data_IF_815514310251
#
_entry.id   IF_815514310251
#
_cell.length_a   1.000
_cell.length_b   1.000
_cell.length_c   1.000
_cell.angle_alpha   90.00
_cell.angle_beta   90.00
_cell.angle_gamma   90.00
#
_symmetry.space_group_name_H-M   'P 1'
#
loop_
_entity.id
_entity.type
_entity.pdbx_description
1 polymer ?
2 non-polymer ?
3 non-polymer ?
4 non-polymer ?
5 non-polymer ?
6 water ?
#
# COMPACT_ATOMS: atom_id res chain seq x y z
N UNK A 4 18.76 -18.47 -19.92
CA UNK A 4 18.98 -18.62 -18.48
C UNK A 4 18.06 -17.72 -17.66
N UNK A 5 17.64 -16.59 -18.23
CA UNK A 5 16.90 -15.62 -17.43
C UNK A 5 16.04 -14.69 -18.30
N UNK A 6 14.93 -14.24 -17.70
CA UNK A 6 13.95 -13.45 -18.45
C UNK A 6 14.41 -12.02 -18.67
N UNK A 7 15.19 -11.45 -17.75
CA UNK A 7 15.76 -10.13 -17.94
C UNK A 7 17.05 -10.22 -18.73
N UNK A 8 17.19 -9.37 -19.76
CA UNK A 8 18.44 -9.41 -20.50
C UNK A 8 19.57 -8.69 -19.77
N UNK A 9 19.24 -7.83 -18.81
CA UNK A 9 20.24 -7.28 -17.91
C UNK A 9 19.52 -6.82 -16.65
N UNK A 10 20.28 -6.76 -15.55
CA UNK A 10 19.70 -6.47 -14.23
C UNK A 10 19.68 -4.97 -13.97
N UNK A 11 18.85 -4.27 -14.75
CA UNK A 11 18.76 -2.82 -14.71
C UNK A 11 17.33 -2.42 -14.99
N UNK A 12 17.02 -1.13 -14.77
CA UNK A 12 15.69 -0.65 -15.10
C UNK A 12 15.43 -0.79 -16.59
N UNK A 13 16.45 -0.56 -17.41
CA UNK A 13 16.31 -0.77 -18.86
C UNK A 13 15.97 -2.23 -19.18
N UNK A 14 16.61 -3.16 -18.49
CA UNK A 14 16.27 -4.56 -18.69
C UNK A 14 14.84 -4.88 -18.30
N UNK A 15 14.34 -4.28 -17.21
CA UNK A 15 12.96 -4.48 -16.81
C UNK A 15 12.01 -3.89 -17.84
N UNK A 16 12.32 -2.69 -18.34
CA UNK A 16 11.43 -2.07 -19.33
C UNK A 16 11.35 -2.91 -20.60
N UNK A 17 12.49 -3.44 -21.07
CA UNK A 17 12.44 -4.28 -22.27
C UNK A 17 11.62 -5.54 -22.04
N UNK A 18 11.75 -6.13 -20.85
CA UNK A 18 10.96 -7.30 -20.51
C UNK A 18 9.47 -6.96 -20.47
N UNK A 19 9.15 -5.78 -19.95
CA UNK A 19 7.78 -5.34 -19.80
C UNK A 19 7.09 -5.17 -21.15
N UNK A 20 7.87 -4.90 -22.21
CA UNK A 20 7.31 -4.73 -23.54
C UNK A 20 7.53 -5.97 -24.41
N UNK A 21 7.97 -7.08 -23.82
CA UNK A 21 8.08 -8.36 -24.49
C UNK A 21 6.78 -9.17 -24.32
N UNK A 22 6.63 -10.20 -25.14
CA UNK A 22 5.40 -10.99 -25.09
C UNK A 22 5.27 -11.76 -23.77
N UNK A 23 6.36 -11.92 -23.01
CA UNK A 23 6.29 -12.73 -21.81
C UNK A 23 5.71 -11.98 -20.61
N UNK A 24 5.70 -10.66 -20.62
CA UNK A 24 5.28 -9.89 -19.44
C UNK A 24 3.82 -9.50 -19.61
N UNK A 25 2.93 -10.31 -19.05
CA UNK A 25 1.51 -10.05 -19.21
C UNK A 25 0.83 -9.59 -17.94
N UNK A 26 1.33 -10.03 -16.80
CA UNK A 26 0.62 -9.88 -15.52
C UNK A 26 1.57 -9.36 -14.46
N UNK A 27 1.26 -8.17 -13.94
CA UNK A 27 2.14 -7.48 -12.99
C UNK A 27 1.43 -7.46 -11.63
N UNK A 28 2.14 -7.84 -10.58
CA UNK A 28 1.68 -7.61 -9.21
C UNK A 28 2.52 -6.49 -8.61
N UNK A 29 1.85 -5.50 -8.01
CA UNK A 29 2.52 -4.42 -7.29
C UNK A 29 2.41 -4.70 -5.80
N UNK A 30 3.51 -4.52 -5.07
CA UNK A 30 3.51 -4.56 -3.61
C UNK A 30 3.97 -3.19 -3.15
N UNK A 31 3.11 -2.48 -2.40
CA UNK A 31 3.43 -1.08 -2.12
C UNK A 31 3.31 -0.80 -0.63
N UNK A 32 4.13 0.13 -0.16
CA UNK A 32 4.11 0.54 1.24
C UNK A 32 4.13 2.05 1.41
N UNK A 33 4.49 2.50 2.63
CA UNK A 33 4.32 3.90 2.98
C UNK A 33 5.14 4.82 2.11
N UNK A 34 6.22 4.31 1.51
CA UNK A 34 7.08 5.14 0.70
C UNK A 34 6.44 5.65 -0.58
N UNK A 35 5.31 5.09 -1.01
CA UNK A 35 4.64 5.62 -2.20
C UNK A 35 3.68 6.75 -1.84
N UNK A 36 3.48 7.04 -0.54
CA UNK A 36 2.55 8.09 -0.14
C UNK A 36 3.19 9.25 0.62
N UNK A 37 4.48 9.15 0.96
CA UNK A 37 5.12 10.27 1.65
C UNK A 37 5.16 11.53 0.78
N UNK A 38 5.28 11.38 -0.54
CA UNK A 38 5.26 12.58 -1.38
C UNK A 38 3.86 13.15 -1.56
N UNK A 39 2.81 12.46 -1.10
CA UNK A 39 1.45 12.98 -1.05
C UNK A 39 1.17 13.69 0.26
N UNK A 40 2.16 13.74 1.14
CA UNK A 40 2.01 14.39 2.41
C UNK A 40 1.56 13.47 3.52
N UNK A 41 1.54 12.17 3.28
CA UNK A 41 1.11 11.20 4.28
C UNK A 41 2.35 10.67 4.98
N UNK A 42 2.55 10.92 6.27
CA UNK A 42 3.75 10.44 6.96
C UNK A 42 3.81 8.91 6.99
N UNK A 43 5.03 8.41 7.01
CA UNK A 43 5.27 6.99 7.29
C UNK A 43 5.10 6.82 8.80
N UNK A 44 3.94 6.34 9.21
CA UNK A 44 3.69 6.24 10.64
C UNK A 44 4.53 5.15 11.34
N UNK A 45 5.50 4.55 10.65
CA UNK A 45 6.47 3.67 11.29
C UNK A 45 7.88 4.27 11.32
N UNK A 46 8.15 5.37 10.59
CA UNK A 46 9.46 5.99 10.69
C UNK A 46 9.56 6.80 11.99
N UNK A 47 10.70 6.84 12.69
CA UNK A 47 10.81 7.67 13.89
C UNK A 47 10.63 9.18 13.66
N UNK A 48 11.07 9.68 12.52
CA UNK A 48 10.95 11.11 12.19
C UNK A 48 9.49 11.57 12.34
N UNK A 49 8.56 10.61 12.43
CA UNK A 49 7.12 10.92 12.61
C UNK A 49 6.85 11.05 14.12
N UNK A 50 7.19 10.05 14.91
CA UNK A 50 6.97 10.07 16.38
C UNK A 50 5.51 9.86 16.76
N UNK A 51 4.83 8.91 16.12
CA UNK A 51 3.39 8.65 16.36
C UNK A 51 3.14 8.42 17.85
N UNK A 52 3.85 7.46 18.44
CA UNK A 52 3.60 7.10 19.86
C UNK A 52 4.18 8.18 20.78
N UNK A 53 4.00 9.46 20.45
CA UNK A 53 4.42 10.59 21.33
C UNK A 53 3.21 11.44 21.70
N UNK A 54 3.31 12.22 22.78
CA UNK A 54 2.17 13.02 23.26
C UNK A 54 0.90 12.16 23.39
N UNK A 55 1.01 10.90 23.81
CA UNK A 55 -0.22 10.11 24.08
C UNK A 55 -0.43 10.02 25.59
N UNK A 56 0.36 10.78 26.34
CA UNK A 56 0.33 10.72 27.83
C UNK A 56 -1.08 10.96 28.37
N UNK A 57 -1.81 11.93 27.80
CA UNK A 57 -3.13 12.31 28.37
C UNK A 57 -4.18 11.19 28.25
N UNK A 58 -3.90 10.17 27.44
CA UNK A 58 -4.92 9.13 27.21
C UNK A 58 -4.80 8.04 28.28
N UNK A 59 -3.65 7.97 28.94
CA UNK A 59 -3.49 7.00 30.05
C UNK A 59 -3.60 5.59 29.50
N UNK A 60 -2.96 5.37 28.36
CA UNK A 60 -3.00 4.06 27.74
C UNK A 60 -2.23 3.06 28.59
N UNK A 61 -2.76 1.85 28.79
CA UNK A 61 -1.99 0.82 29.51
C UNK A 61 -0.68 0.46 28.82
N UNK A 62 -0.51 0.85 27.55
CA UNK A 62 0.68 0.66 26.73
C UNK A 62 0.45 1.41 25.43
N UNK A 63 1.51 1.94 24.78
CA UNK A 63 1.30 2.84 23.63
C UNK A 63 0.45 2.26 22.52
N UNK A 64 0.58 0.97 22.20
CA UNK A 64 -0.16 0.36 21.10
C UNK A 64 -1.63 0.12 21.43
N UNK A 65 -2.07 0.40 22.66
CA UNK A 65 -3.49 0.19 22.97
C UNK A 65 -4.39 1.05 22.09
N UNK A 66 -3.90 2.21 21.64
CA UNK A 66 -4.70 3.09 20.79
C UNK A 66 -5.02 2.47 19.43
N UNK A 67 -4.32 1.39 19.06
CA UNK A 67 -4.62 0.64 17.85
C UNK A 67 -4.98 -0.82 18.15
N UNK A 68 -5.46 -1.07 19.37
CA UNK A 68 -5.85 -2.41 19.79
C UNK A 68 -7.35 -2.51 19.84
N UNK A 69 -7.89 -3.59 19.27
CA UNK A 69 -9.33 -3.69 19.08
C UNK A 69 -10.05 -3.72 20.41
N UNK A 70 -9.49 -4.42 21.41
CA UNK A 70 -10.21 -4.54 22.69
C UNK A 70 -10.25 -3.20 23.42
N UNK A 71 -9.15 -2.45 23.39
CA UNK A 71 -9.15 -1.12 23.99
C UNK A 71 -10.08 -0.17 23.25
N UNK A 72 -10.00 -0.16 21.90
CA UNK A 72 -10.88 0.70 21.11
C UNK A 72 -12.34 0.51 21.49
N UNK A 73 -12.78 -0.74 21.63
CA UNK A 73 -14.19 -1.00 21.87
C UNK A 73 -14.64 -0.55 23.25
N UNK A 74 -13.71 -0.43 24.21
CA UNK A 74 -14.01 0.10 25.53
C UNK A 74 -13.81 1.61 25.63
N UNK A 75 -12.73 2.13 25.04
CA UNK A 75 -12.35 3.54 25.09
C UNK A 75 -11.97 3.98 23.69
N UNK A 76 -12.93 4.31 22.83
CA UNK A 76 -12.59 4.71 21.45
C UNK A 76 -12.14 6.15 21.31
N UNK A 77 -12.31 6.98 22.35
CA UNK A 77 -12.02 8.41 22.21
C UNK A 77 -10.56 8.72 21.89
N UNK A 78 -9.55 8.02 22.45
CA UNK A 78 -8.17 8.35 22.06
C UNK A 78 -7.89 8.11 20.60
N UNK A 79 -8.32 6.98 20.05
CA UNK A 79 -8.09 6.71 18.63
C UNK A 79 -8.69 7.82 17.77
N UNK A 80 -9.92 8.25 18.07
CA UNK A 80 -10.56 9.25 17.22
C UNK A 80 -9.99 10.64 17.41
N UNK A 81 -9.49 10.96 18.60
CA UNK A 81 -8.77 12.21 18.78
C UNK A 81 -7.48 12.22 17.97
N UNK A 82 -6.75 11.09 17.98
CA UNK A 82 -5.55 10.99 17.17
C UNK A 82 -5.89 11.10 15.69
N UNK A 83 -6.95 10.42 15.25
CA UNK A 83 -7.33 10.47 13.85
C UNK A 83 -7.65 11.89 13.41
N UNK A 84 -8.26 12.70 14.29
CA UNK A 84 -8.49 14.10 13.92
C UNK A 84 -7.16 14.86 13.82
N UNK A 85 -6.28 14.64 14.80
CA UNK A 85 -4.99 15.32 14.83
C UNK A 85 -4.18 15.06 13.57
N UNK A 86 -4.21 13.84 13.04
CA UNK A 86 -3.38 13.48 11.90
C UNK A 86 -4.15 13.36 10.60
N UNK A 87 -5.41 13.81 10.55
CA UNK A 87 -6.20 13.67 9.34
C UNK A 87 -5.53 14.43 8.19
N UNK A 88 -5.27 13.79 7.05
CA UNK A 88 -4.59 14.49 5.94
C UNK A 88 -5.36 15.73 5.49
N UNK A 89 -4.60 16.76 5.07
CA UNK A 89 -5.24 17.96 4.57
C UNK A 89 -5.81 17.80 3.18
N UNK A 90 -5.36 16.79 2.45
CA UNK A 90 -5.77 16.55 1.09
C UNK A 90 -5.49 15.08 0.81
N UNK A 91 -6.24 14.50 -0.12
CA UNK A 91 -5.99 13.13 -0.58
C UNK A 91 -5.65 13.18 -2.06
N UNK A 92 -4.38 13.44 -2.35
CA UNK A 92 -3.90 13.59 -3.72
C UNK A 92 -2.87 12.51 -4.00
N UNK A 93 -3.24 11.47 -4.76
CA UNK A 93 -2.29 10.37 -5.01
C UNK A 93 -1.07 10.84 -5.78
N UNK A 94 -0.02 10.03 -5.70
CA UNK A 94 1.28 10.40 -6.26
C UNK A 94 1.44 9.85 -7.67
N UNK A 95 2.54 10.26 -8.32
CA UNK A 95 2.91 9.69 -9.60
C UNK A 95 2.93 8.18 -9.54
N UNK A 96 3.39 7.63 -8.41
CA UNK A 96 3.45 6.18 -8.27
C UNK A 96 2.05 5.56 -8.31
N UNK A 97 1.08 6.16 -7.61
CA UNK A 97 -0.29 5.65 -7.67
C UNK A 97 -0.84 5.71 -9.08
N UNK A 98 -0.61 6.81 -9.80
CA UNK A 98 -1.14 6.89 -11.16
C UNK A 98 -0.38 5.99 -12.12
N UNK A 99 0.88 5.66 -11.81
CA UNK A 99 1.57 4.65 -12.60
C UNK A 99 0.84 3.32 -12.50
N UNK A 100 0.35 2.96 -11.31
CA UNK A 100 -0.38 1.70 -11.35
C UNK A 100 -1.77 1.83 -11.94
N UNK A 101 -2.38 3.01 -11.97
CA UNK A 101 -3.59 3.17 -12.77
C UNK A 101 -3.29 2.97 -14.25
N UNK A 102 -2.12 3.43 -14.72
CA UNK A 102 -1.74 3.17 -16.11
C UNK A 102 -1.57 1.68 -16.36
N UNK A 103 -0.92 0.96 -15.44
CA UNK A 103 -0.82 -0.49 -15.58
C UNK A 103 -2.19 -1.11 -15.75
N UNK A 104 -3.16 -0.65 -14.97
CA UNK A 104 -4.53 -1.15 -15.07
C UNK A 104 -5.12 -0.84 -16.45
N UNK A 105 -4.94 0.40 -16.90
CA UNK A 105 -5.49 0.86 -18.18
C UNK A 105 -4.96 0.01 -19.33
N UNK A 106 -3.71 -0.39 -19.24
CA UNK A 106 -3.04 -1.16 -20.27
C UNK A 106 -3.24 -2.66 -20.13
N UNK A 107 -4.09 -3.09 -19.21
CA UNK A 107 -4.40 -4.49 -19.00
C UNK A 107 -3.29 -5.32 -18.39
N UNK A 108 -2.31 -4.68 -17.75
CA UNK A 108 -1.16 -5.36 -17.17
C UNK A 108 -1.29 -5.60 -15.68
N UNK A 109 -2.22 -4.97 -14.98
CA UNK A 109 -2.26 -5.04 -13.53
C UNK A 109 -3.04 -6.26 -13.08
N UNK A 110 -2.35 -7.25 -12.51
CA UNK A 110 -3.06 -8.37 -11.91
C UNK A 110 -3.60 -7.99 -10.54
N UNK A 111 -2.78 -7.36 -9.72
CA UNK A 111 -3.21 -6.99 -8.37
C UNK A 111 -2.22 -6.00 -7.78
N UNK A 112 -2.73 -5.13 -6.91
CA UNK A 112 -1.90 -4.29 -6.06
C UNK A 112 -2.15 -4.68 -4.61
N UNK A 113 -1.12 -5.18 -3.96
CA UNK A 113 -1.13 -5.43 -2.53
C UNK A 113 -0.54 -4.22 -1.83
N UNK A 114 -1.32 -3.59 -0.95
CA UNK A 114 -0.87 -2.38 -0.29
C UNK A 114 -0.89 -2.55 1.22
N UNK A 115 0.12 -1.98 1.87
CA UNK A 115 0.20 -1.84 3.31
C UNK A 115 -0.43 -0.55 3.81
N UNK A 116 -0.86 0.33 2.90
CA UNK A 116 -1.30 1.66 3.29
C UNK A 116 -2.80 1.67 3.55
N UNK A 117 -3.21 2.58 4.47
CA UNK A 117 -4.63 2.75 4.84
C UNK A 117 -5.19 4.06 4.32
N UNK A 118 -4.44 4.79 3.51
CA UNK A 118 -4.75 6.18 3.19
C UNK A 118 -5.70 6.37 2.02
N UNK A 119 -6.18 5.30 1.39
CA UNK A 119 -7.18 5.29 0.31
C UNK A 119 -6.65 5.77 -1.04
N UNK A 120 -5.38 6.17 -1.13
CA UNK A 120 -4.94 6.84 -2.35
C UNK A 120 -4.95 5.91 -3.57
N UNK A 121 -4.80 4.59 -3.36
CA UNK A 121 -4.94 3.67 -4.49
C UNK A 121 -6.34 3.78 -5.12
N UNK A 122 -7.38 3.90 -4.29
CA UNK A 122 -8.75 3.99 -4.79
C UNK A 122 -9.01 5.33 -5.47
N UNK A 123 -8.50 6.41 -4.88
CA UNK A 123 -8.66 7.74 -5.48
C UNK A 123 -7.98 7.78 -6.84
N UNK A 124 -6.82 7.13 -6.97
CA UNK A 124 -6.09 7.04 -8.24
C UNK A 124 -6.79 6.17 -9.26
N UNK A 125 -7.84 5.45 -8.89
CA UNK A 125 -8.63 4.72 -9.86
C UNK A 125 -8.44 3.21 -9.86
N UNK A 126 -7.79 2.65 -8.85
CA UNK A 126 -7.80 1.20 -8.70
C UNK A 126 -9.12 0.80 -8.06
N UNK A 127 -9.74 -0.23 -8.60
CA UNK A 127 -11.02 -0.71 -8.08
C UNK A 127 -10.81 -1.77 -7.00
N UNK A 128 -11.89 -2.03 -6.26
CA UNK A 128 -11.76 -2.98 -5.15
C UNK A 128 -11.23 -4.33 -5.63
N UNK A 129 -11.60 -4.75 -6.84
CA UNK A 129 -11.14 -6.04 -7.37
C UNK A 129 -9.63 -6.04 -7.61
N UNK A 130 -9.04 -4.88 -7.92
CA UNK A 130 -7.61 -4.76 -8.16
C UNK A 130 -6.78 -4.76 -6.89
N UNK A 131 -7.39 -4.64 -5.72
CA UNK A 131 -6.68 -4.28 -4.51
C UNK A 131 -6.74 -5.38 -3.47
N UNK A 132 -5.62 -5.58 -2.79
CA UNK A 132 -5.59 -6.27 -1.52
C UNK A 132 -5.06 -5.27 -0.50
N UNK A 133 -5.95 -4.73 0.33
CA UNK A 133 -5.53 -3.78 1.36
C UNK A 133 -5.17 -4.59 2.59
N UNK A 134 -3.87 -4.92 2.69
CA UNK A 134 -3.41 -5.89 3.68
C UNK A 134 -3.64 -5.41 5.10
N UNK A 135 -3.63 -4.10 5.32
CA UNK A 135 -3.86 -3.54 6.64
C UNK A 135 -5.21 -2.83 6.73
N UNK A 136 -6.09 -3.09 5.77
CA UNK A 136 -7.37 -2.44 5.71
C UNK A 136 -7.26 -1.02 5.14
N UNK A 137 -8.30 -0.24 5.42
CA UNK A 137 -8.40 1.07 4.82
C UNK A 137 -9.32 1.96 5.64
N UNK A 138 -9.10 3.27 5.54
CA UNK A 138 -10.02 4.27 6.08
C UNK A 138 -11.15 4.59 5.12
N UNK A 139 -11.13 4.02 3.91
CA UNK A 139 -12.12 4.35 2.88
C UNK A 139 -13.54 4.00 3.31
N UNK A 140 -13.71 2.86 3.98
CA UNK A 140 -15.00 2.45 4.49
C UNK A 140 -14.85 2.16 5.97
N UNK A 141 -15.97 2.23 6.67
CA UNK A 141 -16.05 1.97 8.09
C UNK A 141 -17.26 1.09 8.35
N UNK A 142 -17.23 0.31 9.42
CA UNK A 142 -18.36 -0.55 9.72
C UNK A 142 -18.75 -0.46 11.19
N UNK A 143 -20.06 -0.52 11.41
CA UNK A 143 -20.57 -0.81 12.74
C UNK A 143 -19.90 -2.07 13.26
N UNK A 144 -19.44 -2.03 14.52
CA UNK A 144 -18.69 -3.16 15.06
C UNK A 144 -19.57 -4.30 15.55
N UNK A 145 -20.89 -4.13 15.59
CA UNK A 145 -21.77 -5.21 16.03
C UNK A 145 -21.90 -6.28 14.94
N UNK A 146 -21.63 -7.52 15.32
CA UNK A 146 -21.63 -8.61 14.36
C UNK A 146 -23.00 -8.83 13.72
N UNK A 147 -24.08 -8.49 14.43
CA UNK A 147 -25.42 -8.70 13.86
C UNK A 147 -25.90 -7.53 13.01
N UNK A 148 -25.06 -6.50 12.83
CA UNK A 148 -25.46 -5.32 12.09
C UNK A 148 -24.50 -5.01 10.96
N UNK A 149 -23.28 -4.59 11.30
CA UNK A 149 -22.22 -4.38 10.32
C UNK A 149 -22.61 -3.35 9.25
N UNK A 150 -23.45 -2.38 9.61
CA UNK A 150 -23.79 -1.30 8.68
C UNK A 150 -22.51 -0.60 8.22
N UNK A 151 -22.41 -0.32 6.92
CA UNK A 151 -21.21 0.28 6.34
C UNK A 151 -21.40 1.78 6.14
N UNK A 152 -20.36 2.55 6.46
CA UNK A 152 -20.39 4.00 6.34
C UNK A 152 -19.21 4.49 5.49
N UNK A 153 -19.43 5.49 4.66
CA UNK A 153 -18.35 6.01 3.82
C UNK A 153 -17.46 6.99 4.58
N UNK A 154 -16.29 7.28 3.99
CA UNK A 154 -15.35 8.17 4.66
C UNK A 154 -15.94 9.55 4.93
N UNK A 155 -16.82 10.06 4.08
CA UNK A 155 -17.36 11.40 4.31
C UNK A 155 -18.18 11.46 5.59
N UNK A 156 -18.92 10.40 5.89
CA UNK A 156 -19.64 10.30 7.16
C UNK A 156 -18.66 10.25 8.33
N UNK A 157 -17.64 9.41 8.21
CA UNK A 157 -16.69 9.22 9.30
C UNK A 157 -15.88 10.51 9.52
N UNK A 158 -15.54 11.23 8.44
CA UNK A 158 -14.84 12.51 8.58
C UNK A 158 -15.65 13.52 9.39
N UNK A 159 -16.95 13.64 9.10
CA UNK A 159 -17.77 14.61 9.81
C UNK A 159 -17.78 14.34 11.31
N UNK A 160 -17.93 13.07 11.69
CA UNK A 160 -17.89 12.70 13.10
C UNK A 160 -16.53 13.02 13.71
N UNK A 161 -15.45 12.69 13.01
CA UNK A 161 -14.11 12.87 13.56
C UNK A 161 -13.83 14.35 13.81
N UNK A 162 -14.20 15.21 12.85
CA UNK A 162 -13.88 16.62 13.03
C UNK A 162 -14.81 17.32 14.00
N UNK A 163 -16.06 16.88 14.10
CA UNK A 163 -16.95 17.43 15.11
C UNK A 163 -16.68 16.86 16.49
N UNK A 164 -15.73 15.93 16.63
CA UNK A 164 -15.38 15.31 17.91
C UNK A 164 -16.61 14.63 18.53
N UNK A 165 -17.41 14.00 17.67
CA UNK A 165 -18.52 13.15 18.08
C UNK A 165 -18.10 11.71 17.81
N UNK A 166 -18.10 10.89 18.85
CA UNK A 166 -17.72 9.50 18.66
C UNK A 166 -18.71 8.83 17.70
N UNK A 167 -18.26 8.25 16.60
CA UNK A 167 -19.19 7.73 15.60
C UNK A 167 -19.95 6.50 16.12
N UNK A 168 -21.28 6.58 16.06
CA UNK A 168 -22.16 5.49 16.47
C UNK A 168 -23.08 5.11 15.32
N UNK A 169 -23.40 3.82 15.26
CA UNK A 169 -24.26 3.30 14.19
C UNK A 169 -25.67 3.88 14.30
N UNK A 170 -26.20 4.34 13.17
CA UNK A 170 -27.57 4.86 13.15
C UNK A 170 -28.63 3.79 13.35
N UNK A 171 -28.32 2.53 13.02
CA UNK A 171 -29.29 1.45 13.19
C UNK A 171 -29.29 0.90 14.62
N UNK A 172 -28.11 0.72 15.22
CA UNK A 172 -28.03 0.01 16.48
C UNK A 172 -27.21 0.74 17.55
N UNK A 173 -26.62 1.89 17.23
CA UNK A 173 -25.86 2.74 18.16
C UNK A 173 -24.58 2.07 18.70
N UNK A 174 -24.10 0.98 18.09
CA UNK A 174 -22.76 0.49 18.39
C UNK A 174 -21.72 1.45 17.81
N UNK A 175 -20.48 1.30 18.26
CA UNK A 175 -19.38 2.04 17.65
C UNK A 175 -19.25 1.71 16.17
N UNK A 176 -18.82 2.69 15.39
CA UNK A 176 -18.45 2.48 14.00
C UNK A 176 -16.94 2.68 13.89
N UNK A 177 -16.25 1.67 13.33
CA UNK A 177 -14.79 1.64 13.26
C UNK A 177 -14.30 1.74 11.82
N UNK A 178 -13.32 2.57 11.52
CA UNK A 178 -12.69 2.51 10.20
C UNK A 178 -12.18 1.10 9.94
N UNK A 179 -12.22 0.69 8.67
CA UNK A 179 -11.86 -0.68 8.28
C UNK A 179 -10.36 -0.93 8.28
N UNK A 180 -9.61 -0.36 9.19
CA UNK A 180 -8.20 -0.70 9.29
C UNK A 180 -8.08 -1.90 10.23
N UNK A 181 -7.06 -2.73 10.02
CA UNK A 181 -6.83 -3.92 10.84
C UNK A 181 -6.14 -3.47 12.13
N UNK A 182 -6.90 -3.37 13.23
CA UNK A 182 -6.33 -3.09 14.54
C UNK A 182 -5.55 -4.30 15.07
N UNK A 183 -4.64 -4.04 16.00
CA UNK A 183 -4.05 -5.13 16.78
C UNK A 183 -5.17 -5.93 17.44
N UNK A 184 -5.01 -7.25 17.48
CA UNK A 184 -6.05 -8.12 17.97
C UNK A 184 -7.05 -8.54 16.92
N UNK A 185 -6.96 -7.98 15.72
CA UNK A 185 -7.72 -8.44 14.57
C UNK A 185 -6.80 -9.24 13.65
N UNK A 186 -7.40 -10.10 12.83
CA UNK A 186 -6.63 -10.85 11.84
C UNK A 186 -6.51 -10.06 10.55
N UNK A 187 -5.46 -10.35 9.78
CA UNK A 187 -5.39 -9.83 8.43
C UNK A 187 -6.60 -10.33 7.64
N UNK A 188 -7.07 -9.56 6.65
CA UNK A 188 -8.25 -10.00 5.89
C UNK A 188 -8.02 -11.35 5.21
N UNK A 189 -9.07 -12.18 5.18
CA UNK A 189 -8.95 -13.47 4.51
C UNK A 189 -8.61 -13.29 3.04
N UNK A 190 -9.04 -12.18 2.44
CA UNK A 190 -8.76 -11.90 1.05
C UNK A 190 -7.26 -11.85 0.78
N UNK A 191 -6.48 -11.42 1.77
CA UNK A 191 -5.03 -11.39 1.60
C UNK A 191 -4.51 -12.79 1.28
N UNK A 192 -4.94 -13.78 2.06
CA UNK A 192 -4.41 -15.12 1.89
C UNK A 192 -5.01 -15.81 0.67
N UNK A 193 -6.29 -15.61 0.40
CA UNK A 193 -6.91 -16.27 -0.76
C UNK A 193 -6.38 -15.68 -2.06
N UNK A 194 -6.19 -14.35 -2.11
CA UNK A 194 -5.67 -13.78 -3.34
C UNK A 194 -4.22 -14.19 -3.56
N UNK A 195 -3.43 -14.23 -2.48
CA UNK A 195 -2.03 -14.63 -2.62
C UNK A 195 -1.92 -16.03 -3.21
N UNK A 196 -2.79 -16.96 -2.77
CA UNK A 196 -2.74 -18.33 -3.27
C UNK A 196 -3.00 -18.44 -4.77
N UNK A 197 -3.81 -17.55 -5.32
CA UNK A 197 -4.13 -17.59 -6.74
C UNK A 197 -3.23 -16.69 -7.58
N UNK A 198 -2.93 -15.50 -7.06
CA UNK A 198 -2.28 -14.50 -7.89
C UNK A 198 -0.86 -14.90 -8.25
N UNK A 199 -0.16 -15.52 -7.31
CA UNK A 199 1.26 -15.78 -7.53
C UNK A 199 1.49 -17.01 -8.41
N UNK A 200 0.42 -17.72 -8.80
CA UNK A 200 0.52 -18.71 -9.88
C UNK A 200 0.61 -18.05 -11.24
N UNK A 201 0.22 -16.76 -11.34
CA UNK A 201 -0.04 -16.11 -12.61
C UNK A 201 0.90 -14.94 -12.90
N UNK A 202 1.75 -14.57 -11.96
CA UNK A 202 2.48 -13.31 -12.04
C UNK A 202 3.70 -13.44 -12.97
N UNK A 203 3.92 -12.40 -13.79
CA UNK A 203 5.09 -12.30 -14.67
C UNK A 203 6.13 -11.30 -14.18
N UNK A 204 5.75 -10.37 -13.31
CA UNK A 204 6.64 -9.32 -12.84
C UNK A 204 6.15 -8.85 -11.48
N UNK A 205 7.03 -8.74 -10.53
CA UNK A 205 6.72 -8.19 -9.22
C UNK A 205 7.32 -6.79 -9.14
N UNK A 206 6.48 -5.78 -8.92
CA UNK A 206 6.92 -4.40 -8.76
C UNK A 206 6.76 -4.04 -7.29
N UNK A 207 7.88 -3.89 -6.59
CA UNK A 207 7.89 -3.64 -5.14
C UNK A 207 8.28 -2.19 -4.92
N UNK A 208 7.36 -1.38 -4.38
CA UNK A 208 7.61 0.07 -4.36
C UNK A 208 7.35 0.63 -2.96
N UNK A 209 8.33 1.38 -2.44
CA UNK A 209 8.10 2.12 -1.20
C UNK A 209 7.83 1.26 0.02
N UNK A 210 8.46 0.11 0.10
CA UNK A 210 8.33 -0.71 1.29
C UNK A 210 9.69 -1.26 1.63
N UNK A 211 10.03 -1.25 2.93
CA UNK A 211 11.26 -1.84 3.43
C UNK A 211 11.17 -3.36 3.63
N UNK A 212 10.01 -3.97 3.41
CA UNK A 212 9.89 -5.43 3.46
C UNK A 212 10.36 -5.97 4.81
N UNK A 213 9.92 -5.31 5.89
CA UNK A 213 10.25 -5.73 7.24
C UNK A 213 9.05 -6.23 8.01
N UNK A 214 7.84 -5.88 7.60
CA UNK A 214 6.62 -6.28 8.31
C UNK A 214 6.09 -7.56 7.69
N UNK A 215 5.87 -8.61 8.56
CA UNK A 215 5.30 -9.87 8.09
C UNK A 215 3.80 -9.91 8.38
N UNK A 216 3.04 -10.69 7.61
CA UNK A 216 3.44 -11.56 6.49
C UNK A 216 3.57 -10.83 5.16
N UNK A 217 3.38 -9.51 5.11
CA UNK A 217 3.48 -8.79 3.84
C UNK A 217 4.83 -9.04 3.18
N UNK A 218 5.92 -8.96 3.95
CA UNK A 218 7.24 -9.12 3.35
C UNK A 218 7.41 -10.47 2.68
N UNK A 219 6.82 -11.52 3.27
CA UNK A 219 7.00 -12.87 2.73
C UNK A 219 6.38 -13.02 1.34
N UNK A 220 5.61 -12.03 0.88
CA UNK A 220 5.00 -12.12 -0.43
C UNK A 220 6.05 -12.26 -1.53
N UNK A 221 7.24 -11.67 -1.34
CA UNK A 221 8.21 -11.74 -2.44
C UNK A 221 8.67 -13.16 -2.66
N UNK A 222 8.62 -14.00 -1.63
CA UNK A 222 9.01 -15.40 -1.75
C UNK A 222 7.93 -16.28 -2.38
N UNK A 223 6.74 -15.74 -2.66
CA UNK A 223 5.68 -16.49 -3.30
C UNK A 223 5.75 -16.44 -4.81
N UNK A 224 6.64 -15.59 -5.36
CA UNK A 224 6.75 -15.51 -6.81
C UNK A 224 7.42 -16.78 -7.34
N UNK A 225 7.03 -17.21 -8.54
CA UNK A 225 7.80 -18.25 -9.24
C UNK A 225 9.27 -17.85 -9.33
N UNK A 226 10.13 -18.87 -9.41
CA UNK A 226 11.57 -18.63 -9.42
C UNK A 226 12.02 -17.76 -10.60
N UNK A 227 11.31 -17.80 -11.73
CA UNK A 227 11.72 -17.05 -12.90
C UNK A 227 11.24 -15.61 -12.89
N UNK A 228 10.26 -15.28 -12.06
CA UNK A 228 9.61 -13.96 -12.13
C UNK A 228 10.56 -12.83 -11.74
N UNK A 229 10.85 -11.87 -12.62
CA UNK A 229 11.68 -10.73 -12.21
C UNK A 229 11.00 -9.92 -11.12
N UNK A 230 11.82 -9.33 -10.26
CA UNK A 230 11.34 -8.52 -9.14
C UNK A 230 12.10 -7.20 -9.14
N UNK A 231 11.37 -6.09 -9.28
CA UNK A 231 11.97 -4.75 -9.33
C UNK A 231 11.59 -4.03 -8.05
N UNK A 232 12.59 -3.57 -7.30
CA UNK A 232 12.41 -2.75 -6.11
C UNK A 232 12.66 -1.29 -6.47
N UNK A 233 11.65 -0.44 -6.28
CA UNK A 233 11.81 1.02 -6.40
C UNK A 233 11.66 1.56 -5.00
N UNK A 234 12.76 2.03 -4.40
CA UNK A 234 12.72 2.36 -2.97
C UNK A 234 13.93 3.24 -2.65
N UNK A 235 13.81 4.06 -1.59
CA UNK A 235 14.93 4.91 -1.23
C UNK A 235 16.15 4.10 -0.81
N UNK A 236 15.93 2.90 -0.25
CA UNK A 236 16.98 2.02 0.27
C UNK A 236 16.77 0.60 -0.23
N UNK A 237 17.89 -0.09 -0.45
CA UNK A 237 17.83 -1.51 -0.77
C UNK A 237 17.15 -2.26 0.38
N UNK A 238 16.29 -3.21 0.02
CA UNK A 238 15.54 -3.97 1.01
C UNK A 238 15.26 -5.36 0.48
N UNK A 239 14.93 -6.28 1.39
CA UNK A 239 14.47 -7.59 1.00
C UNK A 239 15.53 -8.68 0.94
N UNK A 240 16.79 -8.36 1.15
CA UNK A 240 17.82 -9.39 1.15
C UNK A 240 17.68 -10.29 2.37
N UNK A 241 18.20 -11.50 2.24
CA UNK A 241 18.24 -12.40 3.38
C UNK A 241 19.06 -11.80 4.52
N UNK A 242 18.62 -12.06 5.75
CA UNK A 242 19.21 -11.42 6.92
C UNK A 242 20.27 -12.34 7.48
N UNK A 243 21.55 -11.98 7.44
CA UNK A 243 22.60 -12.92 7.88
C UNK A 243 22.46 -13.37 9.32
N UNK A 244 21.71 -12.64 10.16
CA UNK A 244 21.59 -12.96 11.58
C UNK A 244 20.57 -14.04 11.87
N UNK A 245 19.84 -14.50 10.85
CA UNK A 245 18.84 -15.55 11.02
C UNK A 245 19.17 -16.80 10.20
N UNK A 246 20.42 -16.95 9.78
CA UNK A 246 20.83 -18.10 8.98
C UNK A 246 20.37 -18.03 7.54
N UNK A 252 16.73 -17.35 1.35
CA UNK A 252 15.57 -18.20 1.20
C UNK A 252 14.40 -17.49 0.55
N UNK A 253 14.52 -17.25 -0.76
CA UNK A 253 13.56 -16.43 -1.46
C UNK A 253 13.79 -14.94 -1.32
N UNK A 254 14.82 -14.53 -0.56
CA UNK A 254 15.14 -13.12 -0.42
C UNK A 254 15.66 -12.53 -1.70
N UNK A 255 15.68 -11.19 -1.74
CA UNK A 255 16.19 -10.45 -2.89
C UNK A 255 17.69 -10.71 -3.07
N UNK A 256 18.13 -10.98 -4.30
CA UNK A 256 19.56 -11.04 -4.60
C UNK A 256 19.83 -10.07 -5.74
N UNK A 257 20.31 -8.87 -5.40
CA UNK A 257 20.57 -7.84 -6.40
C UNK A 257 22.00 -7.91 -6.93
N UNK A 258 22.94 -8.24 -6.06
CA UNK A 258 24.33 -7.89 -6.28
C UNK A 258 25.31 -9.05 -6.30
N UNK A 259 24.90 -10.28 -6.03
CA UNK A 259 25.88 -11.36 -6.05
C UNK A 259 26.12 -11.86 -7.47
N UNK A 260 27.16 -12.67 -7.64
CA UNK A 260 27.40 -13.24 -8.97
C UNK A 260 26.33 -14.26 -9.36
N UNK A 261 25.46 -14.63 -8.42
CA UNK A 261 24.34 -15.52 -8.68
C UNK A 261 23.04 -14.79 -8.99
N UNK A 262 23.06 -13.45 -8.91
CA UNK A 262 21.87 -12.64 -9.18
C UNK A 262 21.42 -12.87 -10.61
N UNK A 263 20.10 -12.97 -10.80
CA UNK A 263 19.59 -13.28 -12.13
C UNK A 263 18.25 -12.62 -12.44
N UNK A 264 17.59 -12.03 -11.45
CA UNK A 264 16.22 -11.57 -11.71
C UNK A 264 15.76 -10.39 -10.87
N UNK A 265 16.56 -9.98 -9.88
CA UNK A 265 16.16 -8.90 -8.97
C UNK A 265 16.92 -7.64 -9.30
N UNK A 266 16.21 -6.52 -9.32
CA UNK A 266 16.76 -5.22 -9.70
C UNK A 266 16.34 -4.19 -8.65
N UNK A 267 17.29 -3.34 -8.25
CA UNK A 267 17.02 -2.27 -7.29
C UNK A 267 17.26 -0.93 -7.94
N UNK A 268 16.23 -0.08 -7.92
CA UNK A 268 16.34 1.32 -8.35
C UNK A 268 16.18 2.17 -7.09
N UNK A 269 17.25 2.88 -6.71
CA UNK A 269 17.34 3.55 -5.43
C UNK A 269 17.05 5.03 -5.61
N UNK A 270 15.97 5.49 -5.00
CA UNK A 270 15.60 6.89 -5.07
C UNK A 270 14.16 7.02 -4.64
N UNK A 271 13.62 8.21 -4.87
CA UNK A 271 12.22 8.46 -4.58
C UNK A 271 11.32 7.64 -5.51
N UNK A 272 10.25 7.09 -4.95
CA UNK A 272 9.35 6.25 -5.74
C UNK A 272 8.81 6.99 -6.95
N UNK A 273 8.38 8.25 -6.78
CA UNK A 273 7.89 9.05 -7.90
C UNK A 273 8.91 9.10 -9.02
N UNK A 274 10.18 9.35 -8.67
CA UNK A 274 11.19 9.50 -9.71
C UNK A 274 11.50 8.17 -10.37
N UNK A 275 11.40 7.06 -9.63
CA UNK A 275 11.64 5.76 -10.21
C UNK A 275 10.53 5.37 -11.17
N UNK A 276 9.28 5.58 -10.77
CA UNK A 276 8.16 5.30 -11.65
C UNK A 276 8.20 6.17 -12.89
N UNK A 277 8.58 7.45 -12.72
CA UNK A 277 8.74 8.33 -13.85
C UNK A 277 9.80 7.79 -14.82
N UNK A 278 10.94 7.36 -14.28
CA UNK A 278 12.00 6.81 -15.13
C UNK A 278 11.51 5.57 -15.88
N UNK A 279 10.79 4.69 -15.19
CA UNK A 279 10.30 3.48 -15.86
C UNK A 279 9.28 3.84 -16.94
N UNK A 280 8.31 4.72 -16.60
CA UNK A 280 7.34 5.15 -17.61
C UNK A 280 8.04 5.75 -18.82
N UNK A 281 9.06 6.58 -18.59
CA UNK A 281 9.79 7.21 -19.68
C UNK A 281 10.42 6.16 -20.60
N UNK A 282 11.07 5.13 -20.03
CA UNK A 282 11.62 4.04 -20.83
C UNK A 282 10.54 3.35 -21.64
N UNK A 283 9.34 3.20 -21.06
CA UNK A 283 8.25 2.48 -21.68
C UNK A 283 7.54 3.31 -22.76
N UNK A 284 7.87 4.59 -22.90
CA UNK A 284 7.11 5.45 -23.80
C UNK A 284 5.82 5.96 -23.22
N UNK A 285 5.66 5.89 -21.90
CA UNK A 285 4.42 6.28 -21.24
C UNK A 285 4.51 7.63 -20.53
N UNK A 286 5.63 8.36 -20.67
CA UNK A 286 5.80 9.56 -19.85
C UNK A 286 4.71 10.59 -20.14
N UNK A 287 4.37 10.83 -21.41
CA UNK A 287 3.35 11.83 -21.68
C UNK A 287 1.99 11.36 -21.18
N UNK A 288 1.67 10.08 -21.36
CA UNK A 288 0.43 9.53 -20.81
C UNK A 288 0.35 9.73 -19.29
N UNK A 289 1.45 9.44 -18.60
CA UNK A 289 1.48 9.55 -17.15
C UNK A 289 1.36 11.02 -16.70
N UNK A 290 2.11 11.92 -17.34
CA UNK A 290 1.98 13.33 -16.97
C UNK A 290 0.56 13.84 -17.24
N UNK A 291 -0.02 13.48 -18.39
CA UNK A 291 -1.38 13.94 -18.68
C UNK A 291 -2.38 13.44 -17.65
N UNK A 292 -2.26 12.18 -17.25
CA UNK A 292 -3.18 11.62 -16.25
C UNK A 292 -2.98 12.32 -14.90
N UNK A 293 -1.74 12.42 -14.44
CA UNK A 293 -1.50 13.05 -13.13
C UNK A 293 -1.98 14.50 -13.14
N UNK A 294 -1.63 15.26 -14.17
CA UNK A 294 -1.99 16.68 -14.17
C UNK A 294 -3.50 16.85 -14.17
N UNK A 295 -4.19 15.99 -14.89
CA UNK A 295 -5.64 16.06 -14.94
C UNK A 295 -6.27 15.66 -13.61
N UNK A 296 -5.80 14.56 -13.03
CA UNK A 296 -6.37 14.11 -11.76
C UNK A 296 -6.02 15.08 -10.63
N UNK A 297 -4.77 15.58 -10.59
CA UNK A 297 -4.42 16.56 -9.57
C UNK A 297 -5.24 17.83 -9.72
N UNK A 298 -5.45 18.29 -10.96
CA UNK A 298 -6.25 19.49 -11.15
C UNK A 298 -7.68 19.25 -10.67
N UNK A 299 -8.24 18.08 -10.95
CA UNK A 299 -9.60 17.79 -10.51
C UNK A 299 -9.68 17.76 -8.97
N UNK A 300 -8.69 17.15 -8.31
CA UNK A 300 -8.69 17.13 -6.86
C UNK A 300 -8.48 18.53 -6.30
N UNK A 301 -7.60 19.32 -6.92
CA UNK A 301 -7.30 20.64 -6.38
C UNK A 301 -8.52 21.53 -6.47
N UNK A 302 -9.41 21.23 -7.41
CA UNK A 302 -10.59 22.06 -7.68
C UNK A 302 -11.81 21.64 -6.89
N UNK A 303 -11.71 20.60 -6.07
CA UNK A 303 -12.87 20.13 -5.29
C UNK A 303 -13.33 21.21 -4.34
X LIG B 1 -25.05 -1.16 13.75
X LIG C 1 -4.82 9.57 10.06
X LIG C 1 -5.65 9.36 8.82
X LIG C 1 -7.02 9.63 8.87
X LIG C 1 -7.82 9.39 7.77
X LIG C 1 -7.26 8.89 6.60
X LIG C 1 -5.91 8.63 6.58
X LIG C 1 -5.39 6.22 11.79
X LIG C 1 -4.32 6.31 12.87
X LIG C 1 -3.10 7.08 12.38
X LIG C 1 -2.31 6.27 11.34
X LIG C 1 -1.87 4.96 11.84
X LIG C 1 -1.54 2.98 12.37
X LIG C 1 -1.73 1.52 12.48
X LIG C 1 -2.90 0.93 12.01
X LIG C 1 -3.04 -0.45 12.03
X LIG C 1 -2.02 -1.26 12.51
X LIG C 1 -1.17 -3.57 12.29
X LIG C 1 -1.57 -5.02 12.38
X LIG C 1 -2.69 -5.44 13.08
X LIG C 1 -3.02 -6.78 13.15
X LIG C 1 -2.23 -7.71 12.51
X LIG C 1 -1.11 -7.32 11.79
X LIG C 1 -0.79 -5.97 11.74
X LIG C 1 -0.85 -0.67 12.97
X LIG C 1 -0.71 0.71 12.95
X LIG C 1 -3.52 8.46 11.88
X LIG C 1 -5.08 8.86 7.64
X LIG C 1 -3.59 8.62 7.54
X LIG C 1 -5.72 7.58 11.22
X LIG C 1 -5.36 8.18 5.43
X LIG C 1 -2.43 3.81 11.73
X LIG C 1 -2.15 -2.66 12.51
X LIG C 1 -0.48 3.59 12.84
X LIG C 1 -4.49 8.27 10.74
X LIG C 1 -0.01 -3.27 12.03
X LIG C 1 -0.70 4.94 12.49
X LIG C 1 -2.62 -9.40 12.61
X LIG D 1 -20.29 6.09 25.45
X LIG D 1 -21.32 5.39 24.77
X LIG D 1 -18.92 5.43 25.20
X LIG D 1 -18.54 5.83 23.75
X LIG D 1 -19.14 7.03 23.34
X LIG D 1 -17.86 6.07 26.10
X LIG D 1 -16.53 5.69 25.78
X LIG D 1 -18.95 3.95 25.32
X LIG D 1 -17.90 3.19 24.66
X LIG D 1 -18.42 2.07 23.76
X LIG D 1 -19.57 2.52 23.05
X LIG D 1 -19.39 3.38 26.59
X LIG D 1 -20.78 2.76 26.57
X LIG D 1 -21.48 3.02 27.77
X LIG E 1 15.85 6.81 -18.05
X LIG E 1 14.41 6.93 -18.12
X LIG E 1 16.35 7.63 -16.85
X LIG E 1 15.85 8.96 -16.97
X LIG F 1 19.58 5.21 -9.16
X LIG F 1 20.37 6.15 -9.91
X LIG F 1 20.13 3.82 -9.45
X LIG F 1 19.55 2.85 -8.56
X LIG G 1 -0.80 18.93 -18.93
X LIG G 1 -2.05 18.91 -18.23
X LIG G 1 -0.23 17.51 -18.95
X LIG G 1 1.20 17.61 -19.09
X LIG H 1 -0.22 0.50 8.40
X LIG H 1 0.77 0.01 7.49
X LIG H 1 0.19 1.88 8.88
X LIG H 1 0.45 2.69 7.72
X LIG I 1 -11.26 -5.70 8.76
X LIG I 1 -10.61 -4.47 8.39
X LIG I 1 -12.49 -5.38 9.61
X LIG I 1 -12.10 -4.52 10.68
#
# INVERSE_FOLDING_TARGET
GHMERLLDELTLEGVARYMQSERCRRVICLVGAGISTSAGIPDFRSPSTGLYDNLEKYHLPYPEAIFEISYFKKHPEPFFALAKELYPGQFKPTICHYFMRLLKDKGLLLRCYTQNIDTLERIAGLEQEDLVEAHGTFYTSHCVSASCRHEYPLSWMKEKIFSEVTPKCEDCQSLVKPDIVFFGESLPARFFSCMQSDFLKVDLLLVMGTSLQVQPFASLISKAPLSTPRLLINKEKAGQSDPFLGMIMGLGGGMDFDSKKAYRDVAWLGECDQGCLALAELLGWKKELEDLVRREHASIDAQS
ZN ZN
I1R C7 C6 C5 C4 C3 C2 C10 C11 C12 C13 C14 C16 C17 C18 C19 C20 C22 C23 C24 C25 C26 C28 C29 C31 C32 C35 C36 C37 C9 F1 N15 N21 N33 N8 O30 O34 CL27
BTB C1 O1 C2 C3 O3 C4 O4 N C5 C6 O6 C7 C8 O8
EDO C1 O1 C2 O2
EDO C1 O1 C2 O2
EDO C1 O1 C2 O2
EDO C1 O1 C2 O2
EDO C1 O1 C2 O2
#
